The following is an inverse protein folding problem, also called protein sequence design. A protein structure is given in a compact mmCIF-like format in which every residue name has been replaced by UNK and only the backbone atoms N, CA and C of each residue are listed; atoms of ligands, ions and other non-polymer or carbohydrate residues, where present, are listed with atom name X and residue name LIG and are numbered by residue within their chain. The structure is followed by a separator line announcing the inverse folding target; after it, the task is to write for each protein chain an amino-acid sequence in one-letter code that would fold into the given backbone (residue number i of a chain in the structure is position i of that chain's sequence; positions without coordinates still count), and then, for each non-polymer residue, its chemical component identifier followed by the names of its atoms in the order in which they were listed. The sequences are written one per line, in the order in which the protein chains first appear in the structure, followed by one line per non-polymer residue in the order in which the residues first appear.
data_IF_504110798579
#
_entry.id   IF_504110798579
#
_cell.length_a   1.000
_cell.length_b   1.000
_cell.length_c   1.000
_cell.angle_alpha   90.00
_cell.angle_beta   90.00
_cell.angle_gamma   90.00
#
_symmetry.space_group_name_H-M   'P 1'
#
loop_
_entity.id
_entity.type
_entity.pdbx_description
1 polymer ?
#
# COMPACT_ATOMS: atom_id res chain seq x y z
N UNK A 1 10.42 -15.11 2.65
CA UNK A 1 10.23 -13.44 2.33
C UNK A 1 11.61 -13.42 2.88
N UNK A 2 12.18 -12.16 2.19
CA UNK A 2 13.76 -11.43 3.22
C UNK A 2 13.55 -10.96 4.26
N UNK A 3 13.88 -11.09 5.66
CA UNK A 3 14.11 -10.14 6.85
C UNK A 3 13.65 -8.57 7.01
N UNK A 4 14.00 -8.42 5.64
CA UNK A 4 13.94 -6.30 5.50
C UNK A 4 12.35 -6.42 5.02
N UNK A 5 12.30 -7.62 4.01
CA UNK A 5 10.54 -7.26 3.38
C UNK A 5 9.86 -7.41 4.85
N UNK A 6 10.29 -8.11 5.68
CA UNK A 6 8.91 -8.58 6.68
C UNK A 6 9.37 -7.65 7.98
N UNK A 7 10.37 -6.73 7.90
CA UNK A 7 10.23 -5.78 8.74
C UNK A 7 9.56 -3.97 8.77
N UNK A 8 9.34 -4.10 6.90
CA UNK A 8 9.05 -2.84 6.42
C UNK A 8 7.36 -3.40 6.64
N UNK A 9 6.59 -4.56 5.95
CA UNK A 9 5.44 -5.15 6.61
C UNK A 9 5.08 -5.04 7.48
N UNK A 10 6.00 -5.51 8.93
CA UNK A 10 5.52 -5.06 10.24
C UNK A 10 5.45 -3.69 10.85
N UNK A 11 6.12 -2.84 10.23
CA UNK A 11 6.30 -1.07 10.40
C UNK A 11 5.05 -0.59 10.16
N UNK A 12 4.41 -1.39 8.67
CA UNK A 12 3.18 -0.82 7.91
C UNK A 12 2.08 -1.67 8.57
N UNK A 13 1.92 -2.35 9.27
CA UNK A 13 0.96 -2.85 9.89
C UNK A 13 1.16 -2.25 11.22
N UNK A 14 2.22 -1.78 11.70
CA UNK A 14 1.93 -0.81 13.07
C UNK A 14 1.54 0.31 13.15
N UNK A 15 1.67 0.95 11.81
CA UNK A 15 1.70 2.24 11.69
C UNK A 15 0.12 2.25 11.37
N UNK A 16 -0.46 1.44 10.69
CA UNK A 16 -2.06 1.28 10.29
C UNK A 16 -3.09 0.71 11.43
N UNK A 17 -2.33 0.37 12.25
CA UNK A 17 -3.35 -0.29 13.44
C UNK A 17 -4.34 0.63 13.79
N UNK A 18 -5.82 -0.28 13.44
CA UNK A 18 -7.34 0.72 13.50
C UNK A 18 -7.11 1.94 12.99
N UNK A 19 -6.93 2.19 11.80
CA UNK A 19 -6.42 3.47 11.31
C UNK A 19 -6.99 3.18 9.96
N UNK A 20 -6.87 2.31 9.38
CA UNK A 20 -6.55 2.08 7.99
C UNK A 20 -7.32 0.28 8.20
N UNK A 21 -8.15 0.51 7.30
CA UNK A 21 -8.78 -1.33 7.32
C UNK A 21 -8.26 -2.33 6.29
N UNK A 22 -7.92 -2.22 5.51
CA UNK A 22 -7.08 -2.76 4.33
C UNK A 22 -6.18 -1.80 3.60
N UNK A 23 -4.73 -2.76 3.50
CA UNK A 23 -3.69 -2.52 2.95
C UNK A 23 -2.77 -3.76 2.22
N UNK A 24 -2.10 -3.05 0.95
CA UNK A 24 -1.51 -4.35 -0.09
C UNK A 24 -0.28 -3.56 -0.47
N UNK A 25 0.92 -4.54 -0.43
CA UNK A 25 1.99 -3.91 -1.02
C UNK A 25 2.21 -4.25 -2.24
N UNK A 26 2.20 -3.46 -3.47
CA UNK A 26 2.49 -4.11 -4.44
C UNK A 26 3.98 -3.12 -5.66
N UNK A 27 3.59 -3.46 -6.80
CA UNK A 27 5.26 -2.99 -7.45
C UNK A 27 6.47 -3.76 -7.28
N UNK A 28 7.94 -3.37 -7.45
CA UNK A 28 8.95 -3.76 -7.44
C UNK A 28 9.21 -4.73 -5.96
N UNK A 29 8.49 -4.23 -4.66
CA UNK A 29 8.54 -5.00 -3.71
C UNK A 29 8.21 -6.37 -3.90
N UNK A 30 7.50 -6.61 -4.88
CA UNK A 30 6.76 -8.15 -4.79
C UNK A 30 7.77 -9.07 -5.66
N UNK A 31 8.82 -8.71 -6.43
CA UNK A 31 10.21 -8.83 -6.62
C UNK A 31 10.69 -9.93 -5.95
N UNK A 32 10.96 -11.18 -6.15
CA UNK A 32 12.21 -11.63 -5.05
C UNK A 32 13.40 -11.18 -5.55
N UNK A 33 13.63 -10.49 -5.97
CA UNK A 33 15.29 -9.50 -6.37
C UNK A 33 14.99 -8.17 -5.63
N UNK A 34 13.91 -7.65 -4.93
CA UNK A 34 13.87 -6.48 -4.85
C UNK A 34 15.16 -6.03 -3.53
N UNK A 35 15.64 -4.94 -3.76
CA UNK A 35 16.86 -5.19 -2.67
C UNK A 35 16.60 -3.56 -2.43
N UNK A 36 17.62 -2.86 -1.54
CA UNK A 36 17.15 -1.54 -1.29
C UNK A 36 17.75 -0.60 -2.12
N UNK A 37 18.53 -1.03 -3.05
CA UNK A 37 19.29 0.92 -3.33
C UNK A 37 18.79 1.50 -4.92
N UNK A 38 17.43 0.98 -5.20
CA UNK A 38 16.73 1.22 -6.52
C UNK A 38 15.30 0.59 -6.63
N UNK A 39 14.81 0.54 -5.31
CA UNK A 39 13.30 -0.22 -5.73
C UNK A 39 12.23 0.75 -4.52
N UNK A 40 11.00 1.23 -4.96
CA UNK A 40 10.13 2.20 -4.79
C UNK A 40 9.20 0.91 -4.34
N UNK A 41 8.20 1.29 -2.70
CA UNK A 41 7.44 0.42 -2.14
C UNK A 41 6.28 1.61 -2.45
N UNK A 42 5.02 0.30 -3.26
CA UNK A 42 3.91 0.70 -3.76
C UNK A 42 2.78 0.49 -3.00
N UNK A 43 1.94 1.37 -1.73
CA UNK A 43 1.02 0.77 -0.90
C UNK A 43 -0.12 1.18 -1.14
N UNK A 44 -0.99 0.79 -1.55
CA UNK A 44 -2.36 0.46 -1.72
C UNK A 44 -2.98 0.24 -0.36
N UNK A 45 -4.14 1.40 0.08
CA UNK A 45 -4.86 1.30 1.21
C UNK A 45 -6.29 1.60 1.01
N UNK A 46 -7.21 1.19 1.58
CA UNK A 46 -8.27 0.61 0.77
C UNK A 46 -9.19 1.17 2.35
N UNK A 47 -10.15 2.01 2.46
CA UNK A 47 -10.60 2.69 3.43
C UNK A 47 -12.06 2.83 3.29
N UNK A 48 -13.32 3.10 4.24
CA UNK A 48 -14.39 3.68 3.71
C UNK A 48 -14.08 5.54 4.25
N UNK A 49 -13.31 5.46 4.94
CA UNK A 49 -13.19 7.11 5.62
C UNK A 49 -12.63 7.65 4.29
N UNK A 50 -11.72 7.16 3.51
CA UNK A 50 -11.83 7.86 2.36
C UNK A 50 -12.63 8.98 1.52
N UNK A 51 -13.66 8.43 1.66
CA UNK A 51 -15.13 9.01 1.06
C UNK A 51 -14.89 10.74 1.63
N UNK A 52 -14.96 10.53 2.83
CA UNK A 52 -14.96 12.46 3.39
C UNK A 52 -13.68 13.63 2.94
N UNK A 53 -13.06 13.17 2.54
CA UNK A 53 -11.68 13.78 1.88
C UNK A 53 -11.22 13.85 0.70
N UNK A 54 -10.56 14.58 0.29
CA UNK A 54 -10.60 14.85 -1.06
C UNK A 54 -8.64 13.57 -0.86
N UNK A 55 -8.52 13.07 -2.35
CA UNK A 55 -7.38 12.35 -2.71
C UNK A 55 -6.02 12.95 -2.07
N UNK A 56 -5.70 14.29 -1.89
CA UNK A 56 -4.58 15.03 -1.67
C UNK A 56 -4.44 14.82 -0.01
N UNK A 57 -5.76 14.97 0.70
CA UNK A 57 -5.72 14.82 1.97
C UNK A 57 -5.82 13.95 2.49
N UNK A 58 -6.23 12.40 1.84
CA UNK A 58 -5.84 11.34 2.31
C UNK A 58 -5.00 10.97 1.88
N UNK A 59 -4.05 11.49 1.18
CA UNK A 59 -2.64 11.00 0.75
C UNK A 59 -1.59 11.45 1.72
N UNK A 60 -1.95 13.20 2.40
CA UNK A 60 -0.83 13.48 3.27
C UNK A 60 -1.23 12.96 4.57
N UNK A 61 -2.24 12.42 4.78
CA UNK A 61 -2.71 11.38 6.03
C UNK A 61 -2.26 10.44 6.57
N UNK A 62 -2.68 9.66 5.17
CA UNK A 62 -1.79 7.91 5.15
C UNK A 62 -0.11 8.56 4.83
N UNK A 63 0.47 9.49 4.75
CA UNK A 63 1.64 9.39 4.26
C UNK A 63 2.45 9.86 5.86
N UNK A 64 1.96 10.70 6.60
CA UNK A 64 2.05 10.93 8.21
C UNK A 64 1.84 9.99 9.08
N UNK A 65 1.15 8.35 8.91
CA UNK A 65 1.06 7.43 9.32
C UNK A 65 2.79 6.48 9.06
N UNK A 66 3.02 6.84 8.02
CA UNK A 66 4.29 5.86 7.51
C UNK A 66 5.42 6.62 7.89
N UNK A 67 5.46 7.60 8.53
CA UNK A 67 6.82 8.70 8.68
C UNK A 67 8.14 7.50 9.28
N UNK A 68 7.78 6.11 9.76
CA UNK A 68 8.70 5.56 9.96
C UNK A 68 8.96 4.38 9.02
N UNK A 69 9.04 4.87 7.34
CA UNK A 69 9.21 3.77 6.48
C UNK A 69 10.89 4.53 5.92
N UNK A 70 11.88 4.00 6.12
CA UNK A 70 13.27 4.38 5.91
C UNK A 70 13.44 4.05 4.42
N UNK A 71 12.46 4.02 3.55
CA UNK A 71 12.53 3.80 2.12
C UNK A 71 11.51 4.96 1.08
N UNK A 72 11.67 5.29 -0.20
CA UNK A 72 10.58 5.92 -0.89
C UNK A 72 9.98 4.90 -0.95
N UNK A 73 8.63 5.70 -1.18
CA UNK A 73 7.13 4.62 -1.58
C UNK A 73 6.20 5.75 -1.83
N UNK A 74 5.37 5.12 -2.65
CA UNK A 74 4.24 5.71 -3.33
C UNK A 74 2.75 5.03 -2.73
N UNK A 75 1.82 6.11 -2.30
CA UNK A 75 0.48 5.88 -1.97
C UNK A 75 -0.40 5.56 -2.82
N UNK A 76 -1.02 5.28 -2.92
CA UNK A 76 -2.53 4.40 -3.81
C UNK A 76 -3.45 4.90 -2.47
N UNK A 77 -4.85 5.45 -2.91
CA UNK A 77 -5.83 5.43 -1.90
C UNK A 77 -7.27 5.43 -2.42
N UNK A 78 -8.05 4.45 -2.25
CA UNK A 78 -9.13 3.76 -2.65
C UNK A 78 -10.13 3.85 -1.59
N UNK A 79 -11.40 4.19 -1.93
CA UNK A 79 -12.53 3.74 -1.11
C UNK A 79 -13.02 2.19 -1.58
N UNK A 80 -13.70 1.45 -1.03
CA UNK A 80 -14.23 0.20 -1.33
C UNK A 80 -14.44 -0.08 -2.37
N UNK A 81 -15.64 0.96 -3.24
CA UNK A 81 -16.14 0.87 -4.58
C UNK A 81 -15.07 1.22 -5.74
N UNK A 82 -13.87 2.46 -4.98
CA UNK A 82 -13.10 2.45 -6.26
C UNK A 82 -12.28 0.88 -6.49
N UNK A 83 -11.98 0.62 -5.01
CA UNK A 83 -10.76 -0.57 -5.27
C UNK A 83 -11.03 -1.79 -6.24
N UNK A 84 -12.77 -1.87 -5.98
CA UNK A 84 -13.28 -2.86 -6.78
C UNK A 84 -13.52 -2.64 -8.00
N UNK A 85 -14.06 -1.59 -8.75
CA UNK A 85 -13.83 -0.47 -9.98
C UNK A 85 -12.40 -1.16 -10.38
N UNK A 86 -11.25 -0.85 -9.84
CA UNK A 86 -9.93 -0.88 -10.47
C UNK A 86 -9.69 -1.76 -10.52
N UNK A 87 -10.18 -3.20 -9.22
CA UNK A 87 -9.44 -4.38 -9.61
C UNK A 87 -10.66 -4.98 -10.71
N UNK A 88 -11.93 -5.06 -11.57
CA UNK A 88 -12.39 -5.11 -12.36
C UNK A 88 -12.08 -4.49 -13.62
N UNK A 89 -11.77 -3.42 -13.47
CA UNK A 89 -11.28 -2.91 -15.03
C UNK A 89 -9.65 -2.79 -15.75
N UNK A 90 -8.94 -3.62 -14.16
CA UNK A 90 -7.69 -3.39 -14.44
C UNK A 90 -6.96 -4.56 -13.93
N UNK A 91 -6.54 -5.87 -14.84
CA UNK A 91 -6.09 -7.01 -15.08
C UNK A 91 -4.75 -7.06 -14.22
N UNK A 92 -3.99 -6.07 -15.16
CA UNK A 92 -2.42 -5.56 -14.35
C UNK A 92 -2.34 -5.43 -12.67
N UNK A 93 -3.34 -4.27 -12.21
CA UNK A 93 -3.33 -4.33 -10.60
C UNK A 93 -4.11 -5.11 -9.94
N UNK A 94 -5.31 -5.87 -10.75
CA UNK A 94 -5.44 -7.33 -9.61
C UNK A 94 -4.61 -8.49 -9.71
N UNK A 95 -3.72 -8.45 -10.60
CA UNK A 95 -2.98 -9.43 -10.58
C UNK A 95 -1.86 -9.33 -9.39
N UNK A 96 -1.20 -8.39 -9.47
CA UNK A 96 -0.30 -7.61 -8.20
C UNK A 96 -1.24 -7.46 -6.64
N UNK A 97 -2.32 -7.41 -6.92
CA UNK A 97 -2.68 -7.45 -5.39
C UNK A 97 -3.28 -8.83 -4.94
N UNK A 98 -3.29 -9.77 -6.23
CA UNK A 98 -3.63 -11.24 -5.72
C UNK A 98 -2.14 -11.93 -4.68
N UNK A 99 -1.18 -11.18 -5.98
CA UNK A 99 0.58 -11.88 -5.63
C UNK A 99 0.90 -10.89 -4.22
N UNK A 100 0.88 -9.76 -3.66
CA UNK A 100 0.85 -8.86 -2.66
C UNK A 100 0.18 -9.40 -1.32
N UNK A 101 -0.98 -9.93 -1.69
CA UNK A 101 -1.90 -11.02 -0.47
C UNK A 101 -1.56 -12.41 0.16
N UNK A 102 -0.38 -12.94 -0.64
CA UNK A 102 -0.48 -14.29 -0.21
C UNK A 102 1.59 -13.82 0.71
#
# INVERSE_FOLDING_TARGET
MSQAKSDIVNLIRKSFKNKVSNFFIIGSFLSDSWNYENSDIDIVCVDKSFEEYSYFENKKYVKKMLVDIPYNFDIFIYTPTQFNDKLLNDLRFHKQILKGAN
#
